data_IF_054491760487
#
_entry.id   IF_054491760487
#
_cell.length_a   1.000
_cell.length_b   1.000
_cell.length_c   1.000
_cell.angle_alpha   90.00
_cell.angle_beta   90.00
_cell.angle_gamma   90.00
#
_symmetry.space_group_name_H-M   'P 1'
#
loop_
_entity.id
_entity.type
_entity.pdbx_description
1 polymer ?
#
# COMPACT_ATOMS: atom_id res chain seq x y z
N UNK A 1 -28.76 2.30 -4.15
CA UNK A 1 -27.34 1.58 -3.61
C UNK A 1 -27.02 0.36 -2.67
N UNK A 2 -26.46 -0.82 -3.00
CA UNK A 2 -26.48 -1.74 -2.35
C UNK A 2 -25.67 -1.21 -1.24
N UNK A 3 -26.52 -1.07 0.00
CA UNK A 3 -25.66 -1.62 1.61
C UNK A 3 -24.40 -2.59 1.57
N UNK A 4 -23.54 -2.17 2.22
CA UNK A 4 -22.74 -3.19 3.02
C UNK A 4 -21.38 -3.15 2.04
N UNK A 5 -20.25 -3.86 1.98
CA UNK A 5 -19.40 -4.21 1.73
C UNK A 5 -18.77 -4.90 0.85
N UNK A 6 -18.95 -4.45 -0.65
CA UNK A 6 -18.90 -5.63 -1.88
C UNK A 6 -17.16 -5.91 -2.61
N UNK A 7 -16.63 -6.54 -2.70
CA UNK A 7 -15.48 -6.82 -3.67
C UNK A 7 -15.82 -7.29 -5.02
N UNK A 8 -15.57 -6.59 -5.96
CA UNK A 8 -16.06 -6.67 -7.27
C UNK A 8 -14.72 -7.09 -8.01
N UNK A 9 -14.64 -7.93 -9.03
CA UNK A 9 -13.37 -8.24 -9.48
C UNK A 9 -14.09 -8.39 -11.22
N UNK A 10 -13.33 -7.95 -12.01
CA UNK A 10 -13.17 -7.93 -13.47
C UNK A 10 -11.83 -7.33 -13.98
N UNK A 11 -12.09 -6.98 -15.18
CA UNK A 11 -10.65 -6.13 -15.94
C UNK A 11 -11.00 -4.89 -16.21
N UNK A 12 -9.76 -4.14 -16.36
CA UNK A 12 -10.17 -2.97 -16.65
C UNK A 12 -9.00 -2.71 -17.53
N UNK A 13 -9.04 -2.68 -19.30
CA UNK A 13 -8.08 -2.43 -20.27
C UNK A 13 -7.66 -4.10 -20.68
N UNK A 14 -8.23 -5.18 -20.03
CA UNK A 14 -7.90 -6.44 -20.33
C UNK A 14 -7.04 -6.86 -18.94
N UNK A 15 -6.64 -5.73 -18.16
CA UNK A 15 -5.83 -6.32 -16.68
C UNK A 15 -6.64 -6.47 -15.87
N UNK A 16 -6.24 -7.81 -15.28
CA UNK A 16 -7.43 -7.86 -13.93
C UNK A 16 -7.30 -6.83 -12.68
N UNK A 17 -8.62 -6.69 -12.20
CA UNK A 17 -8.46 -5.46 -11.37
C UNK A 17 -9.41 -6.12 -10.47
N UNK A 18 -9.10 -5.62 -8.94
CA UNK A 18 -10.66 -5.44 -7.54
C UNK A 18 -10.79 -4.40 -7.54
N UNK A 19 -12.18 -3.77 -7.49
CA UNK A 19 -12.83 -3.04 -7.04
C UNK A 19 -13.38 -3.38 -4.93
N UNK A 20 -12.89 -2.69 -4.14
CA UNK A 20 -13.66 -2.40 -2.97
C UNK A 20 -15.01 -1.47 -2.92
N UNK A 21 -16.44 -2.07 -3.07
CA UNK A 21 -17.49 -1.04 -2.61
C UNK A 21 -17.72 -0.99 -1.02
N UNK A 22 -17.95 0.24 -0.44
CA UNK A 22 -18.37 0.56 0.61
C UNK A 22 -19.62 1.37 0.96
N UNK A 23 -20.94 0.55 0.94
CA UNK A 23 -21.97 1.52 0.69
C UNK A 23 -21.87 2.21 -0.47
N UNK A 24 -21.69 1.45 -1.42
CA UNK A 24 -22.11 1.90 -2.94
C UNK A 24 -21.10 3.13 -3.49
N UNK A 25 -20.10 3.39 -2.68
CA UNK A 25 -19.19 4.24 -2.86
C UNK A 25 -17.54 3.49 -2.72
N UNK A 26 -17.00 3.69 -3.96
CA UNK A 26 -15.79 3.03 -4.33
C UNK A 26 -14.59 3.34 -2.79
N UNK A 27 -14.10 2.40 -2.06
CA UNK A 27 -13.32 2.67 -0.82
C UNK A 27 -11.64 2.16 -1.43
N UNK A 28 -11.92 1.78 -2.65
CA UNK A 28 -10.55 0.97 -2.84
C UNK A 28 -10.24 0.54 -4.32
N UNK A 29 -9.24 0.60 -4.94
CA UNK A 29 -8.90 0.02 -6.45
C UNK A 29 -8.22 -0.40 -6.70
N UNK A 30 -7.48 -1.49 -7.36
CA UNK A 30 -6.57 -2.64 -7.54
C UNK A 30 -6.75 -3.08 -9.21
N UNK A 31 -5.49 -2.65 -9.86
CA UNK A 31 -5.43 -2.63 -11.44
C UNK A 31 -4.25 -3.45 -11.31
N UNK A 32 -3.95 -4.46 -11.81
CA UNK A 32 -2.79 -5.04 -12.32
C UNK A 32 -1.76 -4.16 -13.77
N UNK A 33 -0.69 -4.14 -13.05
CA UNK A 33 0.25 -3.57 -14.49
C UNK A 33 0.46 -4.66 -15.22
N UNK A 34 1.26 -3.90 -16.33
CA UNK A 34 1.95 -5.13 -17.39
C UNK A 34 3.24 -5.52 -16.76
N UNK A 35 3.26 -6.28 -17.05
CA UNK A 35 4.32 -7.57 -16.41
C UNK A 35 5.77 -7.50 -16.78
N UNK A 36 6.32 -6.03 -17.85
CA UNK A 36 7.28 -6.06 -18.26
C UNK A 36 8.03 -4.71 -17.00
N UNK A 37 7.04 -4.45 -15.70
CA UNK A 37 7.89 -3.69 -14.98
C UNK A 37 7.71 -4.63 -13.43
N UNK A 38 8.95 -4.25 -12.73
CA UNK A 38 9.03 -4.88 -11.37
C UNK A 38 7.83 -4.10 -10.23
N UNK A 39 7.35 -5.20 -9.87
CA UNK A 39 6.09 -4.22 -8.98
C UNK A 39 6.38 -4.98 -7.49
N UNK A 40 5.83 -3.61 -6.60
CA UNK A 40 5.93 -4.05 -5.19
C UNK A 40 5.31 -5.40 -5.24
N UNK A 41 6.37 -6.09 -3.70
CA UNK A 41 5.80 -7.35 -3.40
C UNK A 41 6.90 -8.30 -4.38
N UNK A 42 7.29 -8.10 -5.78
CA UNK A 42 8.17 -9.11 -6.24
C UNK A 42 9.35 -9.38 -5.79
N UNK A 43 9.30 -10.51 -5.81
CA UNK A 43 11.11 -11.36 -5.64
C UNK A 43 11.86 -11.68 -6.78
N UNK A 44 12.85 -10.75 -6.67
CA UNK A 44 13.66 -11.26 -7.87
C UNK A 44 15.22 -12.03 -7.31
N UNK A 45 16.16 -12.60 -7.89
CA UNK A 45 17.29 -12.77 -7.72
C UNK A 45 18.03 -11.45 -8.59
N UNK A 46 18.82 -10.89 -7.84
CA UNK A 46 19.61 -9.62 -8.52
C UNK A 46 21.34 -9.91 -8.49
N UNK A 47 21.89 -9.49 -9.15
CA UNK A 47 23.85 -8.97 -9.41
C UNK A 47 24.08 -7.72 -9.01
N UNK A 48 24.36 -7.01 -8.26
CA UNK A 48 25.42 -6.45 -7.86
C UNK A 48 25.75 -5.53 -8.62
N UNK A 49 26.03 -4.59 -9.61
CA UNK A 49 26.53 -3.82 -10.70
C UNK A 49 27.12 -2.70 -10.31
N UNK A 50 26.57 -1.75 -10.45
CA UNK A 50 27.27 -0.40 -10.03
C UNK A 50 27.17 0.76 -9.00
N UNK A 51 28.30 0.52 -8.29
CA UNK A 51 28.05 1.48 -6.65
C UNK A 51 27.82 2.75 -7.05
N UNK A 52 26.68 3.38 -6.34
CA UNK A 52 26.06 4.61 -6.07
C UNK A 52 26.63 5.06 -4.67
N UNK A 53 27.65 5.59 -5.10
CA UNK A 53 28.16 6.44 -3.40
C UNK A 53 27.70 7.25 -2.97
N UNK A 54 27.41 8.26 -3.85
CA UNK A 54 26.72 9.48 -3.38
C UNK A 54 25.24 9.24 -3.14
N UNK A 55 24.35 8.12 -3.57
CA UNK A 55 23.09 7.82 -2.59
C UNK A 55 22.97 6.60 -1.75
N UNK A 56 24.51 6.60 -1.17
CA UNK A 56 24.69 4.91 -0.09
C UNK A 56 23.90 4.18 -0.36
N UNK A 57 24.22 3.55 -2.19
CA UNK A 57 23.91 2.76 -2.52
C UNK A 57 24.31 1.73 -3.53
N UNK A 58 23.80 0.57 -3.99
CA UNK A 58 24.35 -0.26 -4.88
C UNK A 58 23.26 -0.34 -6.12
N UNK A 59 23.57 -0.21 -7.43
CA UNK A 59 22.30 -0.77 -8.92
C UNK A 59 22.74 -2.35 -9.14
N UNK A 60 21.21 -2.87 -9.11
CA UNK A 60 21.16 -4.34 -9.40
C UNK A 60 20.71 -4.64 -10.88
N UNK A 61 21.63 -5.56 -11.08
CA UNK A 61 20.44 -6.19 -12.33
C UNK A 61 19.49 -7.41 -12.03
N UNK A 62 18.54 -6.98 -12.74
CA UNK A 62 17.03 -7.98 -12.01
C UNK A 62 16.74 -9.47 -13.48
N UNK A 63 17.64 -8.80 -14.22
CA UNK A 63 17.29 -9.93 -15.35
C UNK A 63 16.31 -9.06 -16.42
N UNK A 64 16.57 -9.60 -17.78
CA UNK A 64 15.24 -8.95 -19.06
C UNK A 64 15.60 -6.84 -18.95
N UNK A 65 16.78 -6.50 -18.75
CA UNK A 65 17.28 -4.85 -18.87
C UNK A 65 16.57 -4.06 -17.47
N UNK A 66 15.85 -5.16 -16.51
CA UNK A 66 15.98 -4.77 -15.43
C UNK A 66 17.16 -4.03 -14.32
N UNK A 67 15.94 -3.08 -13.66
CA UNK A 67 17.67 -2.39 -12.88
C UNK A 67 17.10 -2.32 -10.92
N UNK A 68 17.49 -2.82 -10.43
CA UNK A 68 16.83 -2.25 -8.88
C UNK A 68 18.04 -1.38 -8.40
N UNK A 69 17.47 -0.88 -6.91
CA UNK A 69 18.31 0.18 -6.52
C UNK A 69 18.59 -0.07 -4.78
N UNK A 70 19.26 -0.77 -4.72
CA UNK A 70 19.27 -0.80 -3.06
C UNK A 70 19.93 0.19 -2.45
N UNK A 71 19.81 0.97 -1.52
CA UNK A 71 20.12 1.73 -0.39
C UNK A 71 20.63 0.86 0.60
N UNK A 72 21.26 1.99 1.17
CA UNK A 72 22.19 1.04 2.72
C UNK A 72 23.26 -0.27 2.24
N UNK A 73 23.65 -0.11 1.05
CA UNK A 73 24.19 -1.02 0.27
C UNK A 73 25.84 -1.38 1.08
N UNK A 74 25.92 -0.81 2.84
CA UNK A 74 27.54 -0.76 3.06
C UNK A 74 27.91 -2.39 3.17
N UNK A 75 29.30 -2.24 2.43
CA UNK A 75 30.05 -3.98 2.92
C UNK A 75 29.06 -4.66 1.37
N UNK A 76 28.27 -4.57 0.72
CA UNK A 76 28.05 -5.39 0.04
C UNK A 76 28.59 -4.76 -1.70
N UNK A 77 29.96 -5.98 -2.27
CA UNK A 77 30.58 -5.40 -3.41
C UNK A 77 29.93 -5.97 -4.78
N UNK A 78 30.73 -5.12 -5.27
CA UNK A 78 29.89 -5.23 -7.11
C UNK A 78 30.31 -7.10 -7.42
N UNK A 79 29.53 -7.76 -8.38
CA UNK A 79 28.96 -9.05 -8.72
C UNK A 79 28.35 -10.13 -7.42
N UNK A 80 27.72 -9.08 -6.51
CA UNK A 80 27.14 -10.09 -5.45
C UNK A 80 25.65 -10.40 -5.81
N UNK A 81 25.57 -11.71 -5.97
CA UNK A 81 24.60 -12.17 -6.84
C UNK A 81 23.69 -11.99 -4.46
N UNK A 82 21.96 -11.90 -4.95
CA UNK A 82 20.69 -11.73 -3.81
C UNK A 82 19.95 -11.78 -4.16
N UNK A 83 18.87 -12.19 -3.69
CA UNK A 83 17.59 -12.43 -3.53
C UNK A 83 17.27 -10.66 -3.24
N UNK A 84 16.01 -9.87 -3.68
CA UNK A 84 16.00 -9.01 -3.59
C UNK A 84 13.89 -8.54 -3.61
N UNK A 85 13.74 -8.17 -3.10
CA UNK A 85 12.31 -7.74 -2.83
C UNK A 85 11.54 -6.22 -3.86
N UNK A 86 11.08 -6.09 -4.64
CA UNK A 86 10.52 -4.63 -5.15
C UNK A 86 10.17 -3.87 -3.43
N UNK A 87 10.36 -3.01 -3.40
CA UNK A 87 9.38 -2.22 -1.96
C UNK A 87 8.78 -1.51 -2.55
N UNK A 88 8.64 -0.80 -3.26
CA UNK A 88 7.60 0.23 -4.01
C UNK A 88 7.72 0.48 -5.39
N UNK A 89 6.76 1.36 -6.17
CA UNK A 89 7.30 1.49 -7.62
C UNK A 89 8.09 2.37 -7.82
N UNK A 90 8.63 2.07 -9.27
CA UNK A 90 10.16 3.08 -9.54
C UNK A 90 9.00 4.40 -10.05
N UNK A 91 10.17 5.24 -9.83
CA UNK A 91 9.29 6.66 -10.49
C UNK A 91 10.24 6.28 -12.45
N UNK A 92 9.64 7.21 -13.37
CA UNK A 92 10.20 6.88 -14.35
C UNK A 92 11.37 6.95 -14.96
N UNK A 93 12.20 6.06 -15.68
CA UNK A 93 13.54 6.84 -15.87
C UNK A 93 14.28 6.18 -14.68
N UNK A 94 14.01 5.84 -13.37
CA UNK A 94 14.71 5.78 -12.38
C UNK A 94 14.53 3.88 -12.42
N UNK A 95 16.11 3.40 -11.60
CA UNK A 95 16.02 2.25 -11.16
C UNK A 95 15.16 1.75 -10.12
N UNK A 96 14.40 0.24 -10.30
CA UNK A 96 13.20 -0.09 -8.99
C UNK A 96 14.02 -0.34 -7.60
N UNK A 97 13.24 0.72 -6.54
CA UNK A 97 13.50 0.54 -4.99
C UNK A 97 13.29 -1.20 -4.76
N UNK A 98 14.59 -1.43 -4.35
CA UNK A 98 14.37 -2.91 -3.83
C UNK A 98 15.24 -2.86 -2.58
N UNK A 99 14.62 -4.28 -1.79
CA UNK A 99 15.36 -4.04 -0.12
C UNK A 99 15.60 -5.80 -0.41
N UNK A 100 16.74 -5.77 0.71
CA UNK A 100 17.34 -7.17 0.67
C UNK A 100 16.75 -7.91 1.95
N UNK A 101 15.58 -7.28 2.78
CA UNK A 101 15.33 -7.86 3.52
C UNK A 101 13.61 -8.37 3.38
N UNK A 102 13.26 -9.42 3.18
CA UNK A 102 12.26 -10.15 2.63
C UNK A 102 11.50 -10.05 3.29
N UNK A 103 10.37 -10.12 2.86
CA UNK A 103 8.45 -10.09 3.41
C UNK A 103 7.72 -10.91 2.61
N UNK A 104 7.03 -12.04 3.47
CA UNK A 104 6.17 -12.95 2.99
C UNK A 104 4.83 -12.53 3.72
N UNK A 105 3.81 -11.77 2.95
CA UNK A 105 2.52 -11.55 3.32
C UNK A 105 1.32 -12.40 2.88
N UNK A 106 1.20 -12.76 4.31
CA UNK A 106 -0.45 -13.34 3.90
C UNK A 106 -1.65 -12.52 4.42
N UNK A 107 -2.82 -13.54 4.23
CA UNK A 107 -4.07 -13.06 5.28
C UNK A 107 -3.89 -12.52 6.35
N UNK A 108 -3.51 -13.11 7.14
CA UNK A 108 -3.10 -13.39 8.58
C UNK A 108 -2.01 -13.42 9.04
N UNK A 109 -0.83 -13.29 8.31
CA UNK A 109 0.32 -13.69 8.70
C UNK A 109 1.55 -12.82 8.03
N UNK A 110 2.60 -12.21 8.86
CA UNK A 110 3.87 -11.76 7.95
C UNK A 110 4.78 -12.40 8.61
N UNK A 111 5.70 -13.10 7.49
CA UNK A 111 7.09 -14.17 7.71
C UNK A 111 8.14 -13.04 7.39
N UNK A 112 9.05 -12.89 7.94
CA UNK A 112 10.21 -11.90 7.53
C UNK A 112 11.66 -12.66 8.39
N UNK A 113 12.36 -13.28 7.25
CA UNK A 113 13.07 -14.18 7.61
C UNK A 113 14.41 -13.80 8.36
N UNK A 114 14.71 -12.30 8.04
CA UNK A 114 15.73 -11.70 8.36
C UNK A 114 15.96 -10.95 9.67
N UNK A 115 14.59 -11.11 10.02
CA UNK A 115 13.86 -10.13 11.52
C UNK A 115 13.41 -11.11 12.11
N UNK A 116 14.18 -12.18 13.17
CA UNK A 116 13.48 -12.78 13.77
C UNK A 116 13.00 -12.04 15.15
N UNK A 117 11.92 -12.63 15.77
CA UNK A 117 11.03 -12.04 16.31
C UNK A 117 9.56 -12.48 16.57
N UNK A 118 8.94 -12.45 17.60
CA UNK A 118 7.19 -12.72 17.25
C UNK A 118 6.68 -11.21 17.44
N UNK A 119 5.40 -10.88 17.04
CA UNK A 119 4.82 -10.18 17.13
C UNK A 119 3.46 -10.06 16.64
N UNK A 120 2.74 -9.68 17.98
CA UNK A 120 0.85 -9.43 16.97
C UNK A 120 0.73 -8.16 17.08
N UNK A 121 -0.12 -7.92 15.66
CA UNK A 121 -1.08 -6.51 15.36
C UNK A 121 -1.23 -5.88 16.69
N UNK A 122 -1.15 -4.66 16.80
CA UNK A 122 -1.18 -3.72 17.73
C UNK A 122 -2.90 -3.28 18.33
N UNK A 123 -3.81 -3.39 17.00
CA UNK A 123 -4.97 -3.57 16.93
C UNK A 123 -6.14 -4.27 17.87
N UNK A 124 -5.08 -5.31 18.22
CA UNK A 124 -5.27 -6.93 18.90
C UNK A 124 -5.41 -6.37 20.50
N UNK A 125 -6.55 -5.65 21.01
CA UNK A 125 -6.02 -5.28 22.21
C UNK A 125 -6.64 -5.71 23.85
N UNK A 126 -7.54 -7.11 23.21
CA UNK A 126 -8.12 -8.33 24.19
C UNK A 126 -7.20 -9.32 24.56
N UNK A 127 -6.42 -9.32 25.78
CA UNK A 127 -5.09 -9.88 26.38
C UNK A 127 -5.85 -11.36 26.42
N UNK A 128 -6.94 -11.81 26.35
CA UNK A 128 -7.09 -13.45 26.31
C UNK A 128 -6.79 -13.98 24.52
N UNK A 129 -7.26 -13.74 23.79
CA UNK A 129 -7.31 -13.40 22.41
C UNK A 129 -6.20 -13.18 21.58
N UNK A 130 -4.70 -12.03 22.24
CA UNK A 130 -3.52 -12.27 22.31
C UNK A 130 -2.99 -13.85 23.05
N UNK A 131 -2.75 -14.12 24.21
CA UNK A 131 -2.78 -15.18 24.54
C UNK A 131 -2.93 -16.41 24.05
N UNK A 132 -4.02 -16.73 22.82
CA UNK A 132 -4.47 -17.61 22.39
C UNK A 132 -3.87 -17.55 20.98
N UNK A 133 -3.68 -16.40 20.59
CA UNK A 133 -2.97 -16.29 19.13
C UNK A 133 -1.31 -16.57 19.28
N UNK A 134 -0.98 -16.38 20.72
CA UNK A 134 0.62 -16.89 20.91
C UNK A 134 0.96 -18.49 21.20
N UNK A 135 -0.29 -18.85 21.87
CA UNK A 135 -0.11 -20.28 21.96
C UNK A 135 0.12 -21.09 20.55
N UNK A 136 -0.78 -20.30 19.67
CA UNK A 136 -0.90 -21.22 18.52
C UNK A 136 0.58 -21.00 17.57
N UNK A 137 1.01 -20.14 17.74
CA UNK A 137 2.71 -19.73 16.79
C UNK A 137 3.34 -20.53 17.95
N UNK A 138 3.07 -20.77 19.40
CA UNK A 138 4.72 -21.34 20.00
C UNK A 138 4.65 -22.88 19.54
N UNK A 139 3.29 -23.32 19.14
CA UNK A 139 3.27 -24.58 18.83
C UNK A 139 3.81 -24.84 17.54
N UNK A 140 3.43 -24.27 16.72
CA UNK A 140 4.40 -24.08 15.29
C UNK A 140 5.57 -23.72 15.05
N UNK A 141 6.42 -23.33 16.16
CA UNK A 141 7.43 -22.32 16.55
C UNK A 141 8.80 -24.05 16.88
N UNK A 142 7.91 -24.63 17.58
CA UNK A 142 8.79 -25.61 18.04
C UNK A 142 9.22 -26.79 17.47
N UNK A 143 8.36 -27.03 16.00
CA UNK A 143 8.67 -27.88 15.32
C UNK A 143 9.73 -27.51 14.16
N UNK A 144 10.30 -25.99 14.64
CA UNK A 144 10.76 -25.44 12.82
C UNK A 144 12.36 -24.99 13.34
N UNK A 145 12.96 -25.63 12.89
CA UNK A 145 14.48 -25.25 12.85
C UNK A 145 14.92 -23.28 12.37
N UNK A 146 14.14 -23.23 11.63
CA UNK A 146 14.64 -21.40 11.33
C UNK A 146 13.87 -20.96 12.20
N UNK A 147 14.65 -19.63 12.64
CA UNK A 147 14.29 -18.35 13.42
C UNK A 147 14.03 -17.22 12.61
N UNK A 148 12.70 -17.93 11.98
CA UNK A 148 11.95 -16.58 11.13
C UNK A 148 11.64 -15.59 12.22
N UNK A 149 11.26 -14.47 11.61
CA UNK A 149 10.36 -13.18 12.17
C UNK A 149 9.09 -13.71 12.09
N UNK A 150 7.82 -13.37 12.77
CA UNK A 150 6.34 -13.52 12.57
C UNK A 150 5.57 -12.45 13.30
N UNK A 151 4.80 -11.96 12.23
CA UNK A 151 4.09 -10.91 12.63
C UNK A 151 2.54 -11.52 12.29
N UNK A 152 1.26 -11.44 13.71
CA UNK A 152 0.26 -11.65 13.83
C UNK A 152 -0.79 -10.47 13.35
N UNK A 153 -1.18 -10.75 12.00
CA UNK A 153 -1.95 -9.81 11.10
C UNK A 153 -3.49 -9.04 12.38
N UNK A 154 -4.19 -8.07 12.18
CA UNK A 154 -5.48 -7.95 13.10
C UNK A 154 -6.76 -8.87 12.01
N UNK A 155 -6.12 -9.10 11.24
CA UNK A 155 -7.08 -10.42 10.09
C UNK A 155 -7.07 -11.85 10.98
N UNK A 156 -6.22 -12.26 11.89
CA UNK A 156 -6.26 -13.54 12.90
C UNK A 156 -7.03 -13.09 13.78
N UNK A 157 -7.70 -12.39 14.38
CA UNK A 157 -8.85 -11.77 15.04
C UNK A 157 -10.14 -12.80 15.20
N UNK A 158 -10.11 -13.72 16.34
CA UNK A 158 -11.73 -14.67 16.40
C UNK A 158 -11.38 -15.34 15.30
N UNK A 159 -10.27 -15.64 14.34
CA UNK A 159 -10.17 -17.23 13.15
C UNK A 159 -9.70 -18.38 14.24
N UNK A 160 -10.44 -19.26 13.67
CA UNK A 160 -10.14 -20.53 13.45
C UNK A 160 -8.56 -21.14 13.27
N UNK A 161 -8.84 -21.61 14.77
CA UNK A 161 -6.64 -22.04 15.37
C UNK A 161 -6.06 -22.55 13.77
N UNK A 162 -6.78 -23.42 12.90
CA UNK A 162 -6.11 -24.40 12.13
C UNK A 162 -6.11 -23.65 10.69
N UNK A 163 -7.32 -22.10 10.89
CA UNK A 163 -6.89 -21.57 9.48
C UNK A 163 -5.52 -20.59 9.55
N UNK A 164 -5.77 -20.12 11.01
CA UNK A 164 -4.74 -19.27 11.45
C UNK A 164 -2.85 -20.13 10.78
N UNK A 165 -3.10 -21.57 11.57
CA UNK A 165 -1.61 -22.61 11.18
C UNK A 165 -1.23 -22.69 9.82
N UNK A 166 -2.53 -23.28 8.93
CA UNK A 166 -2.02 -23.53 7.76
C UNK A 166 -1.42 -22.18 7.37
N UNK A 167 -2.06 -20.68 7.12
CA UNK A 167 -1.86 -19.68 6.63
C UNK A 167 -0.32 -19.37 6.78
N UNK A 168 0.19 -19.35 8.42
CA UNK A 168 1.46 -19.22 8.85
C UNK A 168 2.46 -20.76 8.33
N UNK A 169 2.15 -21.61 8.20
CA UNK A 169 3.09 -22.80 7.49
C UNK A 169 3.57 -22.69 5.95
N UNK A 170 2.14 -22.11 5.19
CA UNK A 170 2.43 -22.36 3.99
C UNK A 170 3.30 -21.03 3.70
N UNK A 171 3.06 -19.74 4.57
CA UNK A 171 4.09 -18.60 4.43
C UNK A 171 6.08 -19.04 4.79
N UNK A 172 5.81 -20.11 5.33
CA UNK A 172 7.24 -20.53 6.50
C UNK A 172 7.46 -21.19 5.10
N UNK A 173 7.07 -22.33 4.43
CA UNK A 173 6.82 -23.15 3.76
C UNK A 173 7.72 -22.30 2.15
N UNK A 174 6.76 -20.95 1.78
CA UNK A 174 7.46 -20.17 0.77
C UNK A 174 8.79 -19.68 0.71
N UNK A 175 9.10 -18.86 1.82
CA UNK A 175 9.89 -18.48 2.45
C UNK A 175 11.28 -19.05 2.54
N UNK A 176 10.99 -20.55 2.87
CA UNK A 176 12.34 -21.60 3.17
C UNK A 176 12.70 -21.97 1.33
N UNK A 177 11.58 -21.76 0.45
CA UNK A 177 11.37 -21.99 -1.20
C UNK A 177 12.31 -21.08 -1.69
N UNK A 178 12.00 -19.68 -1.43
CA UNK A 178 12.51 -18.36 -1.99
C UNK A 178 14.46 -18.65 -1.79
N UNK A 179 14.49 -18.61 0.02
CA UNK A 179 15.50 -18.78 0.46
C UNK A 179 16.74 -19.50 0.01
N UNK A 180 15.42 -20.45 -0.36
CA UNK A 180 16.92 -21.50 -1.18
C UNK A 180 17.72 -20.63 -2.89
N UNK A 181 16.91 -20.24 -3.32
CA UNK A 181 17.18 -19.57 -4.75
C UNK A 181 18.02 -18.65 -4.82
N UNK A 182 19.18 -18.25 -4.19
CA UNK A 182 19.82 -17.18 -4.11
C UNK A 182 20.79 -16.98 -5.07
N UNK A 183 21.01 -18.32 -5.64
CA UNK A 183 22.62 -18.45 -6.32
C UNK A 183 21.99 -19.05 -8.01
N UNK A 184 22.57 -18.22 -8.95
CA UNK A 184 21.93 -18.24 -10.10
C UNK A 184 21.76 -16.60 -11.21
N UNK A 185 21.48 -16.96 -12.22
CA UNK A 185 21.56 -15.44 -13.33
C UNK A 185 19.85 -14.60 -12.63
N UNK A 186 20.59 -13.50 -13.19
CA UNK A 186 19.55 -12.14 -12.70
C UNK A 186 18.15 -12.93 -13.35
N UNK A 187 16.78 -12.81 -12.30
CA UNK A 187 15.61 -13.35 -12.65
C UNK A 187 14.78 -13.22 -11.57
N UNK A 188 13.19 -12.97 -12.07
CA UNK A 188 12.19 -13.10 -11.56
C UNK A 188 12.20 -14.24 -10.24
N UNK A 189 11.82 -14.35 -9.19
CA UNK A 189 11.37 -15.87 -8.25
C UNK A 189 9.79 -15.63 -8.21
N UNK A 190 9.83 -14.74 -7.90
CA UNK A 190 7.96 -14.34 -7.89
C UNK A 190 7.38 -13.76 -7.66
N UNK A 191 6.35 -13.34 -8.73
CA UNK A 191 5.81 -12.44 -9.05
C UNK A 191 4.86 -11.38 -7.68
N UNK A 192 5.35 -9.97 -8.38
CA UNK A 192 4.00 -9.18 -7.15
C UNK A 192 2.64 -10.51 -7.34
N UNK A 193 1.88 -10.01 -6.29
CA UNK A 193 0.72 -10.81 -6.04
C UNK A 193 -0.44 -10.11 -6.77
N UNK A 194 -1.16 -11.28 -7.19
CA UNK A 194 -2.42 -10.19 -8.02
C UNK A 194 -3.77 -9.59 -7.24
N UNK A 195 -4.33 -8.43 -8.47
CA UNK A 195 -5.26 -7.94 -7.74
C UNK A 195 -6.17 -8.68 -6.83
N UNK A 196 -6.82 -9.32 -7.05
CA UNK A 196 -7.25 -10.67 -6.89
C UNK A 196 -6.87 -10.91 -5.23
N UNK A 197 -5.35 -11.75 -5.41
CA UNK A 197 -5.12 -12.23 -4.87
C UNK A 197 -4.50 -10.83 -3.61
N UNK A 198 -4.52 -9.63 -3.59
CA UNK A 198 -4.36 -8.45 -2.99
C UNK A 198 -5.51 -7.85 -2.32
N UNK A 199 -6.85 -8.23 -3.18
CA UNK A 199 -8.21 -8.10 -2.52
C UNK A 199 -8.51 -8.91 -1.56
N UNK A 200 -8.39 -9.80 -1.55
CA UNK A 200 -8.41 -11.33 -0.39
C UNK A 200 -7.47 -11.51 0.85
N UNK A 201 -6.68 -10.47 0.45
CA UNK A 201 -5.57 -10.60 1.35
C UNK A 201 -5.75 -9.14 2.29
N UNK A 202 -5.73 -8.38 1.85
CA UNK A 202 -6.12 -6.66 2.26
C UNK A 202 -7.31 -6.61 2.67
N UNK A 203 -8.26 -6.33 2.03
CA UNK A 203 -9.83 -5.99 2.48
C UNK A 203 -10.95 -7.44 3.48
N UNK A 204 -10.40 -7.49 4.19
CA UNK A 204 -10.85 -8.44 5.10
C UNK A 204 -11.21 -7.61 6.58
N UNK A 205 -10.60 -6.81 6.64
CA UNK A 205 -11.42 -6.24 8.05
C UNK A 205 -12.15 -5.24 7.87
N UNK A 206 -13.45 -5.17 8.04
CA UNK A 206 -14.43 -6.13 8.07
C UNK A 206 -14.16 -7.27 6.97
N UNK A 207 -14.74 -8.01 7.35
CA UNK A 207 -14.91 -9.08 5.96
C UNK A 207 -16.05 -8.52 4.98
N UNK A 208 -15.60 -8.64 3.38
CA UNK A 208 -16.60 -8.57 2.69
C UNK A 208 -18.03 -9.19 2.77
N UNK A 209 -18.88 -8.51 2.47
CA UNK A 209 -20.37 -9.20 2.77
C UNK A 209 -20.85 -10.22 1.82
N UNK A 210 -20.30 -9.52 0.07
CA UNK A 210 -20.22 -10.36 -0.76
C UNK A 210 -19.15 -9.66 -2.09
N UNK A 211 -18.81 -11.10 -2.89
CA UNK A 211 -17.82 -10.79 -3.79
C UNK A 211 -18.40 -11.42 -4.84
N UNK A 212 -18.55 -10.16 -5.59
CA UNK A 212 -18.70 -10.12 -7.09
C UNK A 212 -17.52 -10.59 -8.15
N UNK A 213 -17.80 -11.91 -8.52
CA UNK A 213 -16.59 -11.99 -9.77
C UNK A 213 -17.40 -12.40 -11.46
N UNK A 214 -18.04 -12.00 -12.15
CA UNK A 214 -19.06 -12.03 -13.01
C UNK A 214 -18.09 -11.03 -14.23
N UNK A 215 -18.39 -11.98 -15.44
CA UNK A 215 -18.40 -10.46 -16.74
C UNK A 215 -19.29 -9.25 -17.00
N UNK A 216 -18.45 -8.35 -16.83
CA UNK A 216 -18.67 -6.61 -16.87
C UNK A 216 -19.71 -6.65 -15.85
N UNK A 217 -18.82 -6.71 -14.49
CA UNK A 217 -19.16 -6.54 -13.10
C UNK A 217 -18.97 -4.82 -12.52
N UNK A 218 -17.86 -4.25 -13.79
CA UNK A 218 -17.29 -3.34 -13.20
C UNK A 218 -18.76 -2.07 -13.61
N UNK A 219 -19.14 -2.47 -14.69
CA UNK A 219 -20.18 -1.76 -15.74
C UNK A 219 -21.36 -2.00 -15.25
N UNK A 220 -21.93 -3.23 -14.22
CA UNK A 220 -22.94 -3.42 -13.74
C UNK A 220 -23.40 -2.64 -12.39
N UNK A 221 -21.94 -2.34 -11.62
CA UNK A 221 -21.86 -1.96 -10.33
C UNK A 221 -21.37 -0.20 -10.43
N UNK A 222 -21.25 0.10 -11.62
CA UNK A 222 -21.32 1.52 -11.40
C UNK A 222 -19.38 2.00 -11.17
N UNK A 223 -19.19 1.12 -11.28
CA UNK A 223 -17.40 0.97 -10.93
C UNK A 223 -16.90 1.96 -11.82
N UNK A 224 -17.18 1.86 -13.06
CA UNK A 224 -16.55 3.08 -14.24
C UNK A 224 -16.90 4.21 -13.90
N UNK A 225 -17.75 4.54 -13.80
CA UNK A 225 -18.23 6.13 -13.30
C UNK A 225 -17.64 6.56 -12.20
N UNK A 226 -17.03 5.96 -10.89
CA UNK A 226 -15.97 6.04 -10.09
C UNK A 226 -14.38 6.00 -11.00
N UNK A 227 -14.16 5.07 -11.37
CA UNK A 227 -13.24 5.53 -12.52
C UNK A 227 -12.75 6.78 -13.51
N UNK A 228 -13.99 6.96 -13.99
CA UNK A 228 -13.76 8.55 -14.69
C UNK A 228 -13.99 10.21 -14.13
N UNK A 229 -14.44 9.94 -12.67
CA UNK A 229 -14.18 10.52 -12.06
C UNK A 229 -12.81 10.80 -11.71
N UNK A 230 -12.36 9.76 -11.29
CA UNK A 230 -11.02 9.50 -10.34
C UNK A 230 -10.00 10.67 -11.56
N UNK A 231 -10.19 10.45 -13.24
CA UNK A 231 -9.67 10.88 -13.97
C UNK A 231 -9.31 12.60 -13.38
N UNK A 232 -10.36 12.59 -12.88
CA UNK A 232 -10.40 14.63 -12.56
C UNK A 232 -9.59 14.65 -11.65
N UNK A 233 -8.76 15.78 -11.40
CA UNK A 233 -7.92 16.09 -10.34
C UNK A 233 -8.73 16.94 -9.17
N UNK A 234 -10.21 17.56 -9.51
CA UNK A 234 -11.37 17.63 -8.77
C UNK A 234 -12.32 16.89 -8.41
N UNK A 235 -12.34 17.18 -6.53
CA UNK A 235 -12.81 15.94 -5.79
C UNK A 235 -13.55 16.89 -4.97
N UNK A 236 -15.28 16.71 -5.17
CA UNK A 236 -16.51 17.04 -4.66
C UNK A 236 -16.18 16.81 -3.24
N UNK A 237 -16.61 17.68 -2.20
CA UNK A 237 -16.63 17.18 -0.60
C UNK A 237 -17.70 18.16 -0.51
N UNK A 238 -18.36 17.61 1.14
CA UNK A 238 -19.77 18.13 1.34
C UNK A 238 -19.49 19.52 1.73
N UNK A 239 -20.38 20.31 1.92
CA UNK A 239 -20.92 21.92 1.85
C UNK A 239 -20.56 22.77 0.84
N UNK A 240 -20.30 22.21 -0.46
CA UNK A 240 -19.96 22.58 -1.42
C UNK A 240 -18.34 22.81 -1.18
N UNK A 241 -17.60 22.17 -0.91
CA UNK A 241 -16.33 22.62 -0.56
C UNK A 241 -15.57 21.50 -1.39
N UNK A 242 -14.29 21.76 -2.33
CA UNK A 242 -13.56 20.56 -2.81
C UNK A 242 -12.06 21.17 -2.53
N UNK A 243 -11.33 19.38 -3.03
CA UNK A 243 -10.17 19.36 -3.21
C UNK A 243 -9.72 19.23 -4.78
N UNK A 244 -8.67 20.22 -5.10
CA UNK A 244 -8.13 19.60 -6.54
C UNK A 244 -6.59 18.94 -5.86
N UNK A 245 -5.97 17.88 -6.77
CA UNK A 245 -5.12 17.18 -6.25
C UNK A 245 -4.40 16.79 -7.87
N UNK A 246 -3.33 17.74 -7.90
CA UNK A 246 -1.99 17.60 -8.80
C UNK A 246 -1.07 17.28 -8.78
N UNK A 247 -0.61 15.45 -9.64
CA UNK A 247 0.62 15.62 -9.35
C UNK A 247 1.55 15.86 -10.19
N UNK A 248 2.92 16.18 -9.67
CA UNK A 248 3.83 16.82 -10.37
C UNK A 248 5.14 15.77 -10.47
N UNK A 249 6.06 16.76 -11.24
CA UNK A 249 7.47 15.84 -11.25
C UNK A 249 7.77 15.40 -9.89
N UNK A 250 7.86 16.47 -9.01
CA UNK A 250 8.43 16.51 -7.90
C UNK A 250 7.62 15.57 -6.70
N UNK A 251 6.22 16.54 -6.35
CA UNK A 251 5.73 16.22 -5.30
C UNK A 251 3.94 16.51 -5.86
N UNK A 252 3.10 15.91 -4.76
CA UNK A 252 1.22 15.86 -4.77
C UNK A 252 0.72 17.28 -4.63
N UNK A 253 0.18 18.15 -5.33
CA UNK A 253 -0.30 19.01 -5.14
C UNK A 253 -1.53 19.18 -3.95
N UNK A 254 -2.23 19.55 -3.45
CA UNK A 254 -3.52 19.29 -2.75
C UNK A 254 -4.05 21.15 -2.30
N UNK A 255 -4.64 21.68 -3.36
CA UNK A 255 -5.47 22.77 -3.11
C UNK A 255 -6.85 22.50 -2.45
N UNK A 256 -6.90 23.51 -1.70
CA UNK A 256 -8.68 23.41 -1.22
C UNK A 256 -9.54 24.60 -1.33
N UNK A 257 -10.50 24.18 -1.54
CA UNK A 257 -11.39 25.36 -1.94
C UNK A 257 -12.88 25.48 -1.07
N UNK A 258 -12.69 26.38 -0.01
CA UNK A 258 -14.75 26.44 0.55
C UNK A 258 -15.66 26.41 -0.37
N UNK A 259 -15.50 26.49 -1.75
CA UNK A 259 -17.08 26.71 -2.51
C UNK A 259 -17.47 27.98 -2.18
N UNK A 260 -19.14 28.31 -1.99
CA UNK A 260 -19.87 29.70 -1.74
C UNK A 260 -19.85 29.89 -0.41
N UNK A 261 -19.32 28.35 0.36
CA UNK A 261 -19.63 29.04 2.06
C UNK A 261 -18.70 30.38 2.48
N UNK A 262 -19.14 31.32 2.49
CA UNK A 262 -18.71 32.29 2.95
C UNK A 262 -18.77 32.69 4.50
N UNK A 263 -19.00 31.18 5.41
CA UNK A 263 -18.97 31.33 7.14
C UNK A 263 -17.27 31.52 7.67
N UNK A 264 -17.68 32.21 8.54
CA UNK A 264 -16.34 32.40 9.38
C UNK A 264 -15.91 30.67 9.61
N UNK A 265 -16.67 29.51 9.72
CA UNK A 265 -16.14 28.12 10.16
C UNK A 265 -15.89 27.26 8.18
N UNK A 266 -15.87 28.19 7.46
CA UNK A 266 -15.76 27.55 6.20
C UNK A 266 -14.69 26.93 5.75
N UNK A 267 -13.45 27.45 6.09
CA UNK A 267 -12.47 27.34 5.87
C UNK A 267 -11.97 26.04 6.95
N UNK A 268 -12.26 25.70 8.16
CA UNK A 268 -12.04 24.74 9.19
C UNK A 268 -13.19 23.64 8.94
N UNK A 269 -14.15 23.97 7.77
CA UNK A 269 -15.09 22.86 7.60
C UNK A 269 -14.17 22.15 6.66
N UNK A 270 -13.85 22.44 5.77
CA UNK A 270 -13.50 21.93 3.79
C UNK A 270 -11.71 21.04 4.79
N UNK A 271 -11.02 21.92 5.74
CA UNK A 271 -9.93 21.15 6.33
C UNK A 271 -10.21 20.08 6.66
N UNK A 272 -11.26 19.91 7.29
CA UNK A 272 -11.54 18.91 7.84
C UNK A 272 -12.30 17.94 7.44
N UNK A 273 -13.27 18.03 6.26
CA UNK A 273 -13.57 16.96 5.44
C UNK A 273 -12.47 16.71 4.30
N UNK A 274 -11.36 17.35 3.86
CA UNK A 274 -10.22 17.23 2.92
C UNK A 274 -9.40 15.98 3.41
N UNK A 275 -9.31 16.60 5.30
CA UNK A 275 -8.36 15.55 6.18
C UNK A 275 -9.31 13.93 6.38
N UNK A 276 -10.15 13.56 6.11
CA UNK A 276 -10.93 12.64 6.28
C UNK A 276 -10.97 12.09 4.88
N UNK A 277 -10.87 12.75 3.48
CA UNK A 277 -11.42 12.09 2.24
C UNK A 277 -10.02 11.89 1.40
N UNK A 278 -8.64 12.64 1.49
CA UNK A 278 -7.57 12.60 1.20
C UNK A 278 -6.79 11.53 1.19
N UNK A 279 -6.77 10.73 2.17
CA UNK A 279 -6.20 9.53 2.34
C UNK A 279 -6.79 8.61 1.36
N UNK A 280 -8.00 7.98 1.35
CA UNK A 280 -8.99 7.76 0.09
C UNK A 280 -8.54 8.09 -1.20
N UNK A 281 -8.36 9.26 -1.91
CA UNK A 281 -8.42 9.73 -2.63
C UNK A 281 -6.85 9.54 -3.50
N UNK A 282 -6.01 9.90 -2.38
CA UNK A 282 -4.59 9.05 -3.13
C UNK A 282 -4.53 7.75 -3.67
N UNK A 283 -5.26 6.96 -2.35
CA UNK A 283 -4.71 5.46 -2.21
C UNK A 283 -5.30 5.06 -3.56
N UNK A 284 -7.03 5.63 -4.46
CA UNK A 284 -7.72 5.49 -5.71
C UNK A 284 -6.94 5.83 -6.61
N UNK A 285 -6.00 7.29 -6.55
CA UNK A 285 -5.05 7.42 -7.78
C UNK A 285 -3.75 6.36 -7.93
N UNK A 286 -3.52 6.29 -6.90
CA UNK A 286 -2.04 5.60 -7.09
C UNK A 286 -1.12 6.60 -6.77
N UNK A 287 -1.16 7.70 -5.36
CA UNK A 287 -0.47 8.86 -6.04
C UNK A 287 -0.04 8.64 -4.22
N UNK A 288 1.50 8.86 -4.25
CA UNK A 288 2.40 8.82 -3.23
C UNK A 288 3.66 9.58 -3.69
N UNK A 289 4.70 9.68 -2.85
CA UNK A 289 5.62 10.88 -2.50
C UNK A 289 5.58 11.71 -1.44
N UNK A 290 5.95 12.90 -1.63
CA UNK A 290 6.03 14.14 -0.97
C UNK A 290 4.58 14.56 -1.53
N UNK A 291 3.71 14.98 -0.55
CA UNK A 291 2.28 15.25 -0.74
C UNK A 291 2.33 17.02 -0.28
N UNK A 292 2.19 18.41 -0.78
CA UNK A 292 1.75 19.48 -0.25
C UNK A 292 0.52 20.07 -0.05
N UNK A 293 -0.28 20.46 0.76
CA UNK A 293 -1.68 20.41 0.85
C UNK A 293 -1.42 22.45 1.10
N UNK A 294 -1.89 23.10 0.68
CA UNK A 294 -2.62 24.30 0.78
C UNK A 294 -3.98 24.14 1.12
N UNK A 295 -3.99 24.69 2.61
CA UNK A 295 -5.24 24.28 2.80
C UNK A 295 -6.31 26.12 3.14
N UNK A 296 -7.58 25.55 2.68
CA UNK A 296 -8.33 27.06 2.97
C UNK A 296 -8.38 27.62 4.14
N UNK A 297 -8.41 29.14 3.87
CA UNK A 297 -7.42 29.77 4.90
C UNK A 297 -8.59 29.44 6.50
N UNK A 298 -8.26 29.46 7.80
CA UNK A 298 -8.40 29.05 8.85
C UNK A 298 -7.52 29.74 10.13
N UNK A 299 -8.26 30.16 11.34
CA UNK A 299 -7.60 30.75 12.23
C UNK A 299 -6.16 29.69 12.59
N UNK A 300 -5.57 30.32 13.12
CA UNK A 300 -4.07 28.85 13.39
C UNK A 300 -4.46 28.40 14.50
N UNK A 301 -5.42 28.78 15.59
CA UNK A 301 -5.76 27.14 16.40
C UNK A 301 -6.30 26.29 16.28
N UNK A 302 -6.96 26.51 14.88
CA UNK A 302 -7.30 25.40 14.60
C UNK A 302 -6.29 24.23 13.83
N UNK A 303 -5.02 24.89 13.54
CA UNK A 303 -4.13 23.64 12.71
C UNK A 303 -3.97 22.53 13.37
N UNK A 304 -4.29 22.23 15.07
CA UNK A 304 -3.59 21.10 15.99
C UNK A 304 -5.44 20.23 15.11
N UNK A 305 -5.98 20.90 15.28
CA UNK A 305 -7.36 20.22 15.06
C UNK A 305 -7.08 18.93 13.71
N UNK A 306 -7.09 20.02 12.67
CA UNK A 306 -6.30 19.76 11.22
C UNK A 306 -5.43 18.66 11.15
N UNK A 307 -4.32 18.70 11.97
CA UNK A 307 -2.94 17.62 12.12
C UNK A 307 -3.63 16.73 12.73
N UNK A 308 -4.71 16.73 13.82
CA UNK A 308 -4.90 15.60 14.61
C UNK A 308 -6.13 14.99 13.12
N UNK A 309 -7.09 15.31 12.98
CA UNK A 309 -7.60 14.73 11.62
C UNK A 309 -7.31 13.96 10.96
N UNK A 310 -6.08 14.36 10.19
CA UNK A 310 -4.55 14.41 9.12
C UNK A 310 -4.36 12.37 9.62
N UNK A 311 -3.75 12.83 11.22
CA UNK A 311 -3.28 12.04 11.76
C UNK A 311 -4.38 10.22 12.34
N UNK A 312 -5.34 10.92 12.42
CA UNK A 312 -6.33 9.69 12.23
C UNK A 312 -6.78 9.33 11.46
N UNK A 313 -6.78 9.42 10.25
CA UNK A 313 -7.40 9.52 9.14
C UNK A 313 -6.36 8.43 8.07
N UNK A 314 -5.45 8.87 8.42
CA UNK A 314 -4.02 8.28 7.78
C UNK A 314 -3.37 6.74 8.64
N UNK A 315 -3.98 7.04 9.78
CA UNK A 315 -3.60 5.65 10.22
C UNK A 315 -4.68 4.56 10.13
N UNK A 316 -6.09 5.10 9.73
CA UNK A 316 -6.25 4.27 9.28
C UNK A 316 -6.07 3.47 7.91
N UNK A 317 -5.34 4.00 7.01
CA UNK A 317 -5.09 3.63 5.58
C UNK A 317 -4.19 2.42 6.12
N UNK A 318 -3.95 1.50 4.85
CA UNK A 318 -3.01 0.85 4.69
C UNK A 318 -1.53 1.01 3.96
N UNK A 319 -2.02 2.47 3.55
CA UNK A 319 -0.15 2.81 2.62
C UNK A 319 0.39 3.65 3.96
N UNK A 320 1.44 3.48 4.50
CA UNK A 320 2.07 4.11 4.98
C UNK A 320 2.49 5.33 5.06
N UNK A 321 2.16 6.51 5.84
CA UNK A 321 2.22 8.01 5.50
C UNK A 321 2.46 8.39 6.88
N UNK A 322 3.87 9.27 6.79
CA UNK A 322 4.17 10.11 7.56
C UNK A 322 3.52 11.60 7.38
N UNK A 323 2.77 12.08 8.56
CA UNK A 323 2.14 13.58 8.84
C UNK A 323 3.79 14.14 9.49
N UNK A 324 4.06 14.80 8.07
CA UNK A 324 5.59 15.95 9.15
C UNK A 324 5.02 16.71 9.42
N UNK A 325 4.22 18.20 9.31
CA UNK A 325 3.17 19.03 9.84
C UNK A 325 3.46 20.23 8.99
N UNK A 326 3.04 21.35 9.12
CA UNK A 326 3.30 22.72 8.86
C UNK A 326 4.34 23.63 8.45
N UNK A 327 4.36 23.79 7.14
CA UNK A 327 5.53 24.41 6.79
C UNK A 327 5.45 26.02 7.12
N UNK A 328 6.36 27.29 6.95
CA UNK A 328 6.78 28.09 7.23
C UNK A 328 5.88 28.96 6.58
N UNK A 329 5.36 28.53 5.41
CA UNK A 329 4.74 29.44 4.34
C UNK A 329 3.41 29.25 4.84
N UNK A 330 2.99 27.78 5.71
CA UNK A 330 1.71 27.89 6.03
C UNK A 330 0.65 26.38 5.23
N UNK A 331 1.60 25.90 4.87
CA UNK A 331 1.38 24.73 3.88
C UNK A 331 1.28 23.75 4.66
N UNK A 332 0.62 22.39 4.12
CA UNK A 332 0.70 21.17 5.34
C UNK A 332 1.66 19.93 4.38
N UNK A 333 2.57 19.47 4.98
CA UNK A 333 3.26 18.35 4.69
C UNK A 333 2.85 16.76 4.94
N UNK A 334 3.22 16.16 3.87
CA UNK A 334 3.25 14.47 4.31
C UNK A 334 4.16 13.81 3.27
N UNK A 335 4.89 12.85 3.36
CA UNK A 335 5.42 11.70 3.08
C UNK A 335 4.75 10.35 2.84
N UNK A 336 4.13 10.13 2.11
CA UNK A 336 3.39 8.96 1.86
C UNK A 336 4.89 7.95 0.69
N UNK A 337 4.50 6.56 1.05
CA UNK A 337 4.85 5.36 0.38
C UNK A 337 4.30 5.68 -1.61
N UNK A 338 5.35 5.20 -1.95
CA UNK A 338 4.86 4.86 -3.26
C UNK A 338 4.57 3.45 -3.35
N UNK A 339 2.98 2.98 -3.15
CA UNK A 339 3.01 1.40 -3.01
C UNK A 339 2.10 1.00 -4.24
N UNK A 340 1.76 2.16 -5.14
CA UNK A 340 1.11 1.78 -6.05
C UNK A 340 0.99 2.88 -7.29
N UNK A 341 1.16 2.29 -8.50
CA UNK A 341 1.36 2.72 -10.12
C UNK A 341 0.34 3.71 -10.02
N UNK A 342 0.24 5.43 -10.57
CA UNK A 342 -0.52 6.36 -10.58
C UNK A 342 -1.56 5.94 -11.45
N UNK A 343 -2.89 5.96 -11.57
CA UNK A 343 -4.14 5.70 -12.28
C UNK A 343 -3.94 5.79 -13.58
N UNK A 344 -3.61 7.19 -13.57
CA UNK A 344 -3.43 7.68 -14.89
C UNK A 344 -2.27 7.11 -16.06
N UNK A 345 -1.38 6.31 -15.39
CA UNK A 345 -0.31 5.40 -15.99
C UNK A 345 -1.04 4.27 -16.55
N UNK A 346 -1.91 3.40 -15.41
CA UNK A 346 -2.57 2.39 -15.47
C UNK A 346 -3.65 2.18 -16.75
N UNK A 347 -3.87 3.16 -16.72
CA UNK A 347 -5.86 3.53 -17.77
C UNK A 347 -5.16 3.99 -19.49
N UNK A 348 -3.28 4.33 -19.14
CA UNK A 348 -2.76 4.13 -20.73
C UNK A 348 -2.30 3.49 -21.26
N UNK A 349 -3.17 3.12 -22.74
CA UNK A 349 -3.16 1.55 -23.45
C UNK A 349 -1.37 2.16 -24.19
#
# INVERSE_FOLDING_TARGET
MRKGRIVVLDEVNGKPAAALLVNGRIHDLLIEADNNLPQPEAIYRGKTTIPMKGQNGIILDLGNGQKGFLRNAKGISQGTEMTVQVATHAEPGKATPVVNKLIFKSRYCIVTPDAPGLNIARSIKDDDERERLLEIVHELSMNRSNEYGLIIRSSAMDVDADAISNDINSMYDLADNIMSQTNGDPALIMPAPSAEMRAWRDWVNPDPDEVIKEKNSFENMGIWDHIEKLKQNKTNLPFGASMIIEPTSAFVAVDVNTGNDSSLSAGLKANLEVAKELPNQLSLRGLGGQVIIDFAPSPKKDRKLIETALNSSFRKGQIDTIVVGWTTLGNFELQRKRERIPLSELLQN
#
